data_IF_259170539613
#
_entry.id   IF_259170539613
#
_cell.length_a   1.000
_cell.length_b   1.000
_cell.length_c   1.000
_cell.angle_alpha   90.00
_cell.angle_beta   90.00
_cell.angle_gamma   90.00
#
_symmetry.space_group_name_H-M   'P 1'
#
loop_
_entity.id
_entity.type
_entity.pdbx_description
1 polymer ?
#
# COMPACT_ATOMS: atom_id res chain seq x y z
N UNK A 1 -23.47 -48.79 -13.58
CA UNK A 1 -22.33 -48.07 -14.28
C UNK A 1 -22.71 -46.45 -14.86
N UNK A 2 -23.43 -46.27 -13.10
CA UNK A 2 -24.19 -44.39 -13.62
C UNK A 2 -23.95 -43.32 -12.81
N UNK A 3 -23.33 -43.81 -11.50
CA UNK A 3 -23.19 -42.83 -10.81
C UNK A 3 -21.65 -42.35 -11.08
N UNK A 4 -20.64 -43.34 -12.41
CA UNK A 4 -19.35 -42.70 -12.99
C UNK A 4 -19.64 -41.69 -13.51
N UNK A 5 -21.13 -42.44 -14.51
CA UNK A 5 -21.49 -41.32 -15.62
C UNK A 5 -22.27 -39.99 -15.57
N UNK A 6 -22.71 -40.06 -14.40
CA UNK A 6 -23.44 -38.76 -13.58
C UNK A 6 -22.21 -37.88 -12.87
N UNK A 7 -21.24 -38.68 -12.27
CA UNK A 7 -19.64 -37.85 -11.75
C UNK A 7 -19.35 -36.99 -13.24
N UNK A 8 -19.03 -37.31 -14.08
CA UNK A 8 -17.99 -37.13 -15.42
C UNK A 8 -19.13 -36.13 -15.78
N UNK A 9 -20.58 -36.09 -16.31
CA UNK A 9 -21.60 -35.50 -16.84
C UNK A 9 -21.32 -34.27 -15.53
N UNK A 10 -21.34 -34.07 -14.24
CA UNK A 10 -21.36 -32.81 -13.26
C UNK A 10 -20.20 -32.29 -13.27
N UNK A 11 -19.37 -33.18 -13.63
CA UNK A 11 -17.66 -32.53 -14.03
C UNK A 11 -17.49 -31.59 -15.26
N UNK A 12 -17.80 -32.22 -15.97
CA UNK A 12 -17.89 -31.79 -17.68
C UNK A 12 -18.59 -30.70 -17.38
N UNK A 13 -19.57 -29.98 -16.85
CA UNK A 13 -20.95 -29.32 -16.78
C UNK A 13 -20.55 -28.06 -15.79
N UNK A 14 -19.51 -28.76 -14.69
CA UNK A 14 -19.35 -27.84 -13.88
C UNK A 14 -18.18 -27.01 -14.66
N UNK A 15 -16.99 -27.40 -15.23
CA UNK A 15 -16.24 -27.30 -15.98
C UNK A 15 -16.52 -26.22 -17.06
N UNK A 16 -17.45 -26.64 -18.01
CA UNK A 16 -18.11 -26.22 -19.26
C UNK A 16 -18.18 -24.54 -18.38
N UNK A 17 -19.47 -24.70 -17.65
CA UNK A 17 -19.97 -23.52 -17.02
C UNK A 17 -18.71 -22.55 -17.01
N UNK A 18 -18.03 -22.96 -15.79
CA UNK A 18 -16.66 -22.36 -15.36
C UNK A 18 -15.90 -21.72 -16.33
N UNK A 19 -15.82 -22.16 -17.47
CA UNK A 19 -15.05 -21.79 -18.66
C UNK A 19 -15.73 -20.78 -19.38
N UNK A 20 -16.99 -20.74 -19.53
CA UNK A 20 -17.60 -19.85 -20.35
C UNK A 20 -18.02 -18.45 -19.12
N UNK A 21 -18.16 -18.63 -17.56
CA UNK A 21 -18.18 -17.59 -16.95
C UNK A 21 -16.56 -17.02 -16.68
N UNK A 22 -15.71 -17.64 -16.75
CA UNK A 22 -13.93 -17.20 -16.62
C UNK A 22 -13.52 -16.46 -17.73
N UNK A 23 -14.32 -16.70 -19.06
CA UNK A 23 -14.04 -16.41 -20.24
C UNK A 23 -14.45 -15.22 -20.16
N UNK A 24 -15.98 -14.76 -19.92
CA UNK A 24 -17.04 -13.25 -19.71
C UNK A 24 -15.90 -12.34 -19.06
N UNK A 25 -15.91 -12.50 -17.93
CA UNK A 25 -15.09 -12.02 -17.09
C UNK A 25 -13.37 -11.71 -17.33
N UNK A 26 -12.84 -12.03 -18.44
CA UNK A 26 -11.48 -12.10 -18.36
C UNK A 26 -11.35 -10.79 -18.90
N UNK A 27 -11.49 -10.14 -19.59
CA UNK A 27 -11.04 -8.69 -19.92
C UNK A 27 -11.20 -7.61 -19.04
N UNK A 28 -12.04 -7.69 -18.07
CA UNK A 28 -12.27 -7.16 -16.61
C UNK A 28 -10.94 -7.51 -15.80
N UNK A 29 -10.81 -8.93 -15.35
CA UNK A 29 -10.01 -9.71 -14.68
C UNK A 29 -8.35 -9.16 -15.13
N UNK A 30 -8.10 -9.43 -16.27
CA UNK A 30 -7.26 -8.33 -17.22
C UNK A 30 -6.78 -7.11 -16.77
N UNK A 31 -7.90 -6.34 -17.05
CA UNK A 31 -7.36 -5.02 -16.44
C UNK A 31 -7.29 -4.58 -15.11
N UNK A 32 -8.29 -4.95 -14.27
CA UNK A 32 -7.58 -5.43 -12.72
C UNK A 32 -6.33 -5.73 -12.41
N UNK A 33 -6.14 -6.93 -13.02
CA UNK A 33 -4.37 -7.51 -12.81
C UNK A 33 -3.60 -6.22 -12.93
N UNK A 34 -3.43 -5.73 -14.79
CA UNK A 34 -2.54 -4.61 -15.11
C UNK A 34 -2.47 -3.49 -14.21
N UNK A 35 -3.87 -2.81 -13.80
CA UNK A 35 -3.62 -1.78 -12.65
C UNK A 35 -3.09 -2.56 -11.12
N UNK A 36 -3.19 -3.36 -10.92
CA UNK A 36 -2.50 -4.01 -9.57
C UNK A 36 -0.94 -3.72 -9.87
N UNK A 37 -0.78 -4.68 -10.71
CA UNK A 37 0.89 -5.10 -11.31
C UNK A 37 1.75 -4.11 -11.79
N UNK A 38 1.04 -3.26 -12.68
CA UNK A 38 1.89 -2.13 -13.62
C UNK A 38 3.21 -1.61 -13.17
N UNK A 39 2.71 -1.36 -11.31
CA UNK A 39 4.07 -0.65 -10.80
C UNK A 39 5.33 -1.46 -10.75
N UNK A 40 5.44 -2.85 -10.98
CA UNK A 40 6.37 -3.99 -11.06
C UNK A 40 6.76 -4.18 -12.16
N UNK A 41 6.26 -3.67 -13.48
CA UNK A 41 6.41 -4.31 -14.74
C UNK A 41 7.52 -4.02 -15.22
N UNK A 42 8.25 -4.70 -15.82
CA UNK A 42 9.76 -3.82 -16.75
C UNK A 42 8.88 -3.20 -17.95
N UNK A 43 8.22 -3.88 -18.55
CA UNK A 43 7.78 -3.25 -19.58
C UNK A 43 6.75 -1.94 -19.70
N UNK A 44 6.14 -1.01 -18.42
CA UNK A 44 5.21 -0.26 -18.53
C UNK A 44 6.31 0.74 -18.04
N UNK A 45 6.73 1.55 -18.52
CA UNK A 45 7.42 2.87 -17.76
C UNK A 45 6.31 3.96 -17.03
N UNK A 46 7.38 4.68 -16.05
CA UNK A 46 6.21 5.40 -15.48
C UNK A 46 5.45 6.40 -15.99
N UNK A 47 5.97 6.64 -16.77
CA UNK A 47 4.83 7.70 -17.76
C UNK A 47 3.66 7.17 -18.52
N UNK A 48 3.69 5.77 -19.13
CA UNK A 48 2.95 5.13 -19.56
C UNK A 48 2.14 4.30 -19.14
N UNK A 49 1.83 4.45 -17.77
CA UNK A 49 1.10 4.19 -16.31
C UNK A 49 -0.04 4.03 -17.07
N UNK A 50 -1.48 3.20 -16.88
CA UNK A 50 -2.57 3.44 -17.08
C UNK A 50 -3.53 4.32 -15.54
N UNK A 51 -4.01 4.75 -16.30
CA UNK A 51 -4.42 6.22 -15.45
C UNK A 51 -5.68 5.25 -14.50
N UNK A 52 -6.33 4.47 -15.22
CA UNK A 52 -7.60 3.81 -14.06
C UNK A 52 -8.44 2.85 -15.31
N UNK A 53 -9.02 2.11 -15.02
CA UNK A 53 -9.68 0.83 -15.66
C UNK A 53 -10.32 1.44 -16.52
N UNK A 54 -10.93 2.44 -16.90
CA UNK A 54 -11.49 3.50 -18.40
C UNK A 54 -9.86 3.23 -19.65
N UNK A 55 -9.18 4.20 -18.91
CA UNK A 55 -7.88 4.32 -19.76
C UNK A 55 -7.58 2.83 -20.16
N UNK A 56 -7.17 1.84 -18.92
CA UNK A 56 -6.75 0.52 -19.50
C UNK A 56 -7.81 -0.16 -20.61
N UNK A 57 -9.14 -0.06 -20.33
CA UNK A 57 -10.22 -0.77 -20.84
C UNK A 57 -9.70 0.29 -22.62
N UNK A 58 -9.95 1.60 -22.84
CA UNK A 58 -9.69 1.77 -24.20
C UNK A 58 -7.96 1.85 -24.72
N UNK A 59 -7.18 1.63 -24.04
CA UNK A 59 -5.53 1.86 -24.38
C UNK A 59 -5.57 0.01 -24.85
N UNK A 60 -5.74 -0.99 -23.77
CA UNK A 60 -5.29 -2.10 -24.40
C UNK A 60 -5.08 -2.73 -25.99
N UNK A 61 -6.73 -2.67 -26.65
CA UNK A 61 -6.67 -2.75 -28.11
C UNK A 61 -5.91 -2.06 -28.63
N UNK A 62 -5.76 -1.04 -28.30
CA UNK A 62 -4.98 0.68 -29.59
C UNK A 62 -3.41 -0.54 -29.62
N UNK A 63 -2.98 -0.70 -27.92
CA UNK A 63 -1.54 -0.73 -28.07
C UNK A 63 -1.13 -2.25 -28.13
N UNK A 64 -2.01 -3.07 -28.19
CA UNK A 64 -1.48 -4.92 -28.33
C UNK A 64 -2.87 -5.53 -28.83
N UNK A 65 -4.16 -5.26 -29.17
CA UNK A 65 -5.23 -5.54 -30.09
C UNK A 65 -6.49 -6.40 -29.29
N UNK A 66 -7.33 -5.99 -29.46
CA UNK A 66 -8.63 -6.52 -29.23
C UNK A 66 -8.79 -7.97 -28.68
N UNK A 67 -8.35 -9.30 -28.96
CA UNK A 67 -7.69 -10.42 -28.26
C UNK A 67 -6.60 -10.21 -27.28
N UNK A 68 -5.62 -9.50 -26.93
CA UNK A 68 -4.80 -9.64 -25.70
C UNK A 68 -5.92 -9.12 -24.35
N UNK A 69 -7.19 -9.01 -24.35
CA UNK A 69 -7.53 -9.29 -23.24
C UNK A 69 -7.77 -10.32 -22.96
N UNK A 70 -7.70 -11.42 -23.34
CA UNK A 70 -7.72 -12.91 -22.65
C UNK A 70 -6.66 -13.16 -22.30
N UNK A 71 -5.70 -12.32 -22.40
CA UNK A 71 -4.27 -13.13 -22.42
C UNK A 71 -4.04 -13.66 -21.24
N UNK A 72 -3.43 -14.88 -20.75
CA UNK A 72 -3.46 -15.91 -20.16
C UNK A 72 -4.95 -16.21 -19.42
N UNK A 73 -6.11 -16.02 -19.95
CA UNK A 73 -7.44 -16.87 -19.92
C UNK A 73 -7.00 -18.28 -19.84
N UNK A 74 -6.68 -18.70 -20.75
CA UNK A 74 -6.33 -20.29 -20.85
C UNK A 74 -6.06 -21.51 -19.53
N UNK A 75 -5.52 -20.50 -18.92
CA UNK A 75 -4.68 -20.59 -17.40
C UNK A 75 -5.64 -20.80 -16.39
N UNK A 76 -6.50 -19.58 -16.71
CA UNK A 76 -7.51 -20.09 -15.59
C UNK A 76 -8.88 -20.74 -16.14
N UNK A 77 -9.01 -21.56 -16.93
CA UNK A 77 -9.87 -22.22 -17.81
C UNK A 77 -9.24 -23.53 -17.16
N UNK A 78 -7.92 -24.10 -17.53
CA UNK A 78 -7.02 -24.95 -17.21
C UNK A 78 -6.87 -25.80 -15.76
N UNK A 79 -6.81 -24.50 -15.05
CA UNK A 79 -6.51 -24.50 -13.90
C UNK A 79 -8.17 -24.58 -13.15
N UNK A 80 -9.13 -24.50 -13.55
CA UNK A 80 -10.27 -25.36 -12.22
C UNK A 80 -10.65 -26.97 -12.47
N UNK A 81 -10.53 -27.72 -13.78
CA UNK A 81 -10.86 -29.01 -14.00
C UNK A 81 -9.24 -29.85 -12.36
N UNK A 82 -7.78 -29.44 -12.96
CA UNK A 82 -6.91 -30.62 -11.40
C UNK A 82 -7.55 -29.60 -10.03
N UNK A 83 -8.15 -28.07 -9.84
CA UNK A 83 -8.45 -27.63 -8.54
C UNK A 83 -10.09 -28.34 -7.92
N UNK A 84 -10.63 -28.60 -9.06
CA UNK A 84 -11.92 -29.54 -8.56
C UNK A 84 -11.70 -31.04 -8.33
N UNK A 85 -10.27 -31.71 -8.90
CA UNK A 85 -10.21 -33.25 -9.30
C UNK A 85 -9.83 -32.73 -7.82
N UNK A 86 -8.99 -32.23 -7.27
CA UNK A 86 -8.01 -32.23 -5.76
C UNK A 86 -9.05 -32.14 -4.59
N UNK A 87 -10.38 -30.70 -5.45
CA UNK A 87 -11.17 -30.42 -4.23
C UNK A 87 -11.81 -32.28 -3.52
N UNK A 88 -12.44 -32.88 -4.81
CA UNK A 88 -13.12 -33.94 -5.22
C UNK A 88 -11.78 -34.68 -4.11
N UNK A 89 -10.86 -35.03 -4.39
CA UNK A 89 -9.94 -36.01 -3.63
C UNK A 89 -9.66 -35.68 -2.00
N UNK A 90 -9.32 -34.73 -1.89
CA UNK A 90 -8.94 -34.16 -0.47
C UNK A 90 -9.95 -33.65 0.76
N UNK A 91 -11.01 -32.71 0.10
CA UNK A 91 -11.73 -32.02 0.89
C UNK A 91 -12.64 -32.75 1.97
N UNK A 92 -13.32 -34.21 1.58
CA UNK A 92 -14.04 -35.12 2.90
C UNK A 92 -13.29 -35.74 3.61
N UNK A 93 -11.24 -36.51 3.26
CA UNK A 93 -10.55 -36.72 3.99
C UNK A 93 -10.33 -35.78 5.04
N UNK A 94 -9.40 -34.56 4.76
CA UNK A 94 -9.64 -32.96 5.24
C UNK A 94 -10.65 -33.09 6.07
N UNK A 95 -12.05 -32.64 6.09
CA UNK A 95 -12.83 -32.58 7.07
C UNK A 95 -13.23 -33.92 8.28
N UNK A 96 -12.80 -34.60 6.99
CA UNK A 96 -12.55 -36.30 8.19
C UNK A 96 -11.77 -36.03 9.49
N UNK A 97 -10.57 -35.57 8.95
CA UNK A 97 -9.17 -35.56 10.33
C UNK A 97 -9.39 -34.29 10.79
N UNK A 98 -10.40 -33.30 10.76
CA UNK A 98 -9.85 -32.33 11.65
C UNK A 98 -11.38 -31.38 12.38
N UNK A 99 -12.40 -32.73 11.88
CA UNK A 99 -13.85 -32.40 12.25
C UNK A 99 -14.26 -33.52 12.84
N UNK A 100 -13.58 -34.93 12.68
CA UNK A 100 -13.92 -36.52 13.45
C UNK A 100 -13.87 -36.07 14.48
N UNK A 101 -15.44 -36.53 15.37
CA UNK A 101 -15.57 -36.46 16.82
C UNK A 101 -15.83 -35.22 17.11
N UNK A 102 -15.59 -33.88 16.46
CA UNK A 102 -15.72 -32.66 17.12
C UNK A 102 -17.89 -32.37 17.09
N UNK A 103 -18.12 -32.52 18.83
CA UNK A 103 -19.11 -31.85 18.55
C UNK A 103 -20.15 -31.14 17.68
N UNK A 104 -21.65 -31.36 16.93
CA UNK A 104 -21.99 -30.48 16.45
C UNK A 104 -22.51 -29.00 17.12
N UNK A 105 -22.65 -28.94 18.57
CA UNK A 105 -22.85 -28.05 19.15
C UNK A 105 -21.84 -26.74 19.62
N UNK A 106 -20.55 -27.46 19.30
CA UNK A 106 -19.55 -26.78 19.66
C UNK A 106 -19.51 -25.58 18.55
N UNK A 107 -19.66 -24.97 18.22
CA UNK A 107 -19.42 -23.81 17.54
C UNK A 107 -17.97 -23.59 17.45
N UNK A 108 -16.91 -22.74 18.26
CA UNK A 108 -15.86 -23.02 18.08
C UNK A 108 -14.73 -23.92 17.54
N UNK A 109 -14.92 -25.10 17.99
CA UNK A 109 -14.40 -26.70 17.36
C UNK A 109 -14.68 -26.43 16.06
N UNK A 110 -16.03 -26.47 16.16
CA UNK A 110 -16.21 -26.27 14.73
C UNK A 110 -15.88 -25.89 13.35
N UNK A 111 -15.96 -24.01 13.80
CA UNK A 111 -15.42 -23.01 13.28
C UNK A 111 -14.02 -23.87 12.90
N UNK A 112 -13.14 -23.11 13.53
CA UNK A 112 -11.19 -23.49 13.92
C UNK A 112 -11.03 -25.01 12.67
N UNK A 113 -11.96 -26.08 13.04
CA UNK A 113 -11.86 -27.31 12.23
C UNK A 113 -12.32 -27.00 11.05
N UNK A 114 -13.21 -26.65 10.56
CA UNK A 114 -13.76 -26.15 9.07
C UNK A 114 -12.44 -25.34 8.56
N UNK A 115 -12.13 -24.18 9.15
CA UNK A 115 -10.74 -23.43 8.93
C UNK A 115 -9.55 -24.25 8.66
N UNK A 116 -9.22 -25.01 9.27
CA UNK A 116 -7.88 -26.23 9.17
C UNK A 116 -8.26 -26.82 7.87
N UNK A 117 -9.60 -27.53 7.77
CA UNK A 117 -10.17 -28.19 6.70
C UNK A 117 -9.96 -27.80 5.20
N UNK A 118 -10.21 -26.00 5.92
CA UNK A 118 -10.57 -25.73 4.58
C UNK A 118 -9.61 -25.08 3.84
N UNK A 119 -8.49 -24.31 5.07
CA UNK A 119 -6.99 -24.03 4.68
C UNK A 119 -5.79 -25.24 4.14
N UNK A 120 -5.95 -26.38 4.76
CA UNK A 120 -5.23 -27.63 4.75
C UNK A 120 -5.70 -28.28 2.57
N UNK A 121 -7.02 -28.13 2.74
CA UNK A 121 -7.35 -28.77 1.47
C UNK A 121 -7.44 -27.50 0.47
N UNK A 122 -7.21 -25.97 0.88
CA UNK A 122 -6.82 -25.24 -0.15
C UNK A 122 -5.09 -25.03 -0.71
N UNK A 123 -4.51 -25.37 0.22
CA UNK A 123 -2.58 -25.15 0.38
C UNK A 123 -2.45 -26.51 -0.34
N UNK A 124 -2.97 -28.36 -0.41
CA UNK A 124 -2.68 -28.97 -1.08
C UNK A 124 -3.37 -28.39 -2.34
N UNK A 125 -4.69 -28.34 -3.06
CA UNK A 125 -4.47 -27.72 -3.76
C UNK A 125 -3.72 -26.82 -4.83
N UNK A 126 -3.32 -25.84 -4.32
CA UNK A 126 -2.62 -24.68 -4.81
C UNK A 126 -0.81 -25.53 -4.91
N UNK A 127 -0.79 -26.58 -4.00
CA UNK A 127 0.33 -27.04 -4.46
C UNK A 127 0.61 -27.58 -5.48
N UNK A 128 -0.33 -28.29 -6.23
CA UNK A 128 -0.20 -28.20 -8.08
C UNK A 128 -0.66 -27.37 -8.72
N UNK A 129 -1.70 -26.68 -8.23
CA UNK A 129 -2.16 -25.72 -9.72
C UNK A 129 -1.34 -23.91 -9.02
N UNK A 130 -0.45 -23.96 -8.74
CA UNK A 130 0.40 -22.62 -8.09
C UNK A 130 0.61 -22.36 -9.54
N UNK A 131 1.78 -22.98 -10.24
CA UNK A 131 2.58 -22.88 -11.34
C UNK A 131 1.21 -22.34 -12.36
N UNK A 132 0.31 -22.71 -12.46
CA UNK A 132 -0.97 -22.40 -13.05
C UNK A 132 -1.35 -20.55 -13.04
N UNK A 133 -1.57 -20.48 -11.40
CA UNK A 133 -2.09 -19.34 -11.07
C UNK A 133 -0.72 -18.37 -11.75
N UNK A 134 0.54 -18.48 -11.00
CA UNK A 134 1.65 -18.02 -12.02
C UNK A 134 1.88 -17.60 -13.74
N UNK A 135 1.90 -18.67 -13.95
CA UNK A 135 1.84 -18.52 -15.13
C UNK A 135 0.18 -17.60 -15.82
N UNK A 136 -0.42 -17.57 -15.34
CA UNK A 136 -2.29 -16.69 -15.04
C UNK A 136 -1.58 -15.02 -15.46
N UNK A 137 -0.86 -15.32 -14.06
CA UNK A 137 -0.32 -13.76 -13.50
C UNK A 137 0.59 -12.88 -14.50
N UNK A 138 1.40 -14.24 -14.73
CA UNK A 138 2.58 -13.45 -15.47
C UNK A 138 2.16 -13.46 -17.14
N UNK A 139 1.39 -13.61 -17.74
CA UNK A 139 1.20 -13.76 -19.08
C UNK A 139 -0.24 -12.70 -19.03
N UNK A 140 -1.26 -12.81 -18.24
CA UNK A 140 -2.18 -11.26 -18.13
C UNK A 140 -1.16 -10.20 -18.42
N UNK A 141 0.18 -10.02 -17.14
CA UNK A 141 0.84 -8.76 -17.21
C UNK A 141 1.83 -8.49 -18.26
N UNK A 142 2.05 -9.20 -19.10
CA UNK A 142 2.78 -9.02 -20.34
C UNK A 142 2.08 -8.03 -21.33
N UNK A 143 2.32 -7.15 -21.65
CA UNK A 143 1.84 -6.12 -22.77
C UNK A 143 2.40 -5.98 -23.62
N UNK A 144 3.00 -7.05 -24.03
CA UNK A 144 4.17 -6.93 -25.10
C UNK A 144 3.70 -7.25 -26.06
N UNK A 145 3.89 -6.46 -27.63
CA UNK A 145 3.68 -6.95 -28.89
C UNK A 145 4.31 -8.04 -29.58
N UNK A 146 4.02 -8.30 -30.35
CA UNK A 146 4.77 -9.97 -31.63
C UNK A 146 5.89 -10.38 -30.74
N UNK A 147 7.20 -9.89 -31.27
CA UNK A 147 8.70 -10.01 -30.61
C UNK A 147 8.69 -9.87 -29.30
N UNK A 148 8.02 -8.50 -29.15
CA UNK A 148 8.45 -7.78 -27.31
C UNK A 148 7.67 -8.25 -26.32
N UNK A 149 6.90 -9.79 -26.45
CA UNK A 149 6.32 -10.21 -25.50
C UNK A 149 7.29 -11.21 -24.84
N UNK A 150 6.68 -11.19 -23.69
CA UNK A 150 7.84 -11.80 -22.31
C UNK A 150 7.23 -13.58 -22.62
N UNK A 151 6.46 -13.86 -22.68
CA UNK A 151 6.17 -15.33 -22.70
C UNK A 151 5.16 -15.55 -24.48
N UNK A 152 5.59 -16.48 -24.90
CA UNK A 152 4.52 -16.77 -25.89
C UNK A 152 3.48 -17.67 -25.13
N UNK A 153 3.55 -18.41 -24.27
CA UNK A 153 2.13 -19.14 -23.85
C UNK A 153 2.59 -19.41 -22.45
N UNK A 154 1.78 -20.73 -21.93
CA UNK A 154 1.49 -21.23 -20.60
C UNK A 154 2.64 -21.38 -20.43
N UNK A 155 3.42 -22.82 -21.14
CA UNK A 155 4.71 -23.50 -21.36
C UNK A 155 5.75 -22.78 -21.24
N UNK A 156 5.77 -22.20 -22.10
CA UNK A 156 6.59 -21.06 -22.32
C UNK A 156 7.69 -20.30 -21.29
N UNK A 157 6.24 -19.70 -20.24
CA UNK A 157 6.36 -19.31 -19.18
C UNK A 157 6.55 -19.60 -18.18
N UNK A 158 6.20 -21.09 -17.51
CA UNK A 158 6.19 -21.77 -16.74
C UNK A 158 7.73 -22.77 -17.00
N UNK A 159 8.11 -22.80 -18.12
CA UNK A 159 9.78 -23.35 -18.76
C UNK A 159 11.03 -22.48 -18.26
N UNK A 160 11.10 -20.65 -19.16
CA UNK A 160 11.57 -20.26 -18.76
C UNK A 160 11.51 -19.44 -17.00
N UNK A 161 10.87 -20.02 -16.42
CA UNK A 161 11.03 -19.75 -15.17
C UNK A 161 11.44 -20.20 -14.37
N UNK A 162 11.28 -22.20 -14.52
CA UNK A 162 11.50 -22.85 -13.82
C UNK A 162 13.38 -22.81 -14.63
N UNK A 163 13.90 -22.48 -15.95
CA UNK A 163 14.99 -22.30 -16.16
C UNK A 163 16.03 -21.35 -15.50
N UNK A 164 15.19 -20.02 -15.04
CA UNK A 164 15.80 -18.76 -14.11
C UNK A 164 15.89 -18.53 -12.96
N UNK A 165 14.96 -19.51 -12.51
CA UNK A 165 14.67 -19.16 -11.03
C UNK A 165 14.39 -20.69 -10.45
N UNK A 166 14.54 -21.94 -11.46
CA UNK A 166 14.53 -23.00 -10.30
C UNK A 166 13.03 -23.39 -10.06
N UNK A 167 12.69 -24.26 -9.34
CA UNK A 167 11.23 -25.08 -9.23
C UNK A 167 10.97 -23.85 -8.06
N UNK A 168 11.54 -23.37 -6.74
CA UNK A 168 11.07 -22.48 -6.10
C UNK A 168 10.34 -21.04 -6.82
N UNK A 169 11.26 -20.53 -7.91
CA UNK A 169 10.49 -19.67 -8.36
C UNK A 169 9.18 -20.00 -8.86
N UNK A 170 8.93 -20.71 -9.01
CA UNK A 170 7.38 -21.14 -9.32
C UNK A 170 6.53 -21.37 -8.66
N UNK A 171 6.71 -21.05 -7.50
CA UNK A 171 6.02 -21.34 -5.72
C UNK A 171 6.53 -19.91 -5.46
N UNK A 172 6.91 -18.90 -5.36
CA UNK A 172 7.04 -17.61 -5.03
C UNK A 172 5.85 -16.36 -5.25
N UNK A 173 5.33 -16.82 -3.69
CA UNK A 173 4.11 -15.85 -3.23
C UNK A 173 3.28 -17.18 -2.36
N UNK A 174 3.69 -18.21 -2.42
CA UNK A 174 2.82 -19.55 -1.96
C UNK A 174 2.01 -19.46 -0.56
N UNK A 175 2.87 -18.85 0.35
CA UNK A 175 2.74 -18.67 1.84
C UNK A 175 1.70 -17.99 1.82
N UNK A 176 1.73 -16.12 1.03
CA UNK A 176 0.74 -15.56 1.68
C UNK A 176 -0.16 -16.15 0.42
N UNK A 177 -0.68 -16.48 -0.30
CA UNK A 177 -2.05 -17.30 -0.83
C UNK A 177 -2.16 -18.23 -0.25
N UNK A 178 -1.62 -18.74 0.72
CA UNK A 178 -2.29 -20.13 1.73
C UNK A 178 -2.90 -19.25 2.49
N UNK A 179 -2.59 -18.25 3.21
CA UNK A 179 -2.97 -17.35 4.52
C UNK A 179 -4.07 -16.42 3.83
N UNK A 180 -3.82 -15.89 2.61
CA UNK A 180 -5.13 -15.30 2.42
C UNK A 180 -6.00 -15.64 2.33
N UNK A 181 -5.99 -17.48 1.40
CA UNK A 181 -7.37 -18.45 2.02
C UNK A 181 -7.65 -18.57 3.25
N UNK A 182 -7.43 -18.62 4.21
CA UNK A 182 -7.33 -19.05 5.63
C UNK A 182 -8.41 -17.69 6.17
N UNK A 183 -7.91 -16.53 5.87
CA UNK A 183 -8.47 -15.31 5.95
C UNK A 183 -9.51 -15.42 5.29
N UNK A 184 -9.66 -15.05 3.97
CA UNK A 184 -10.80 -15.28 3.06
C UNK A 184 -11.99 -16.11 3.19
N UNK A 185 -11.34 -17.50 4.17
CA UNK A 185 -12.44 -18.67 4.23
C UNK A 185 -13.26 -18.27 5.80
N UNK A 186 -12.36 -17.39 6.54
CA UNK A 186 -13.00 -17.16 8.03
C UNK A 186 -13.74 -16.04 8.19
N UNK A 187 -13.27 -14.76 7.32
CA UNK A 187 -14.46 -13.94 6.84
C UNK A 187 -15.35 -14.22 6.26
N UNK A 188 -15.44 -15.44 5.09
CA UNK A 188 -16.85 -15.53 4.50
C UNK A 188 -17.90 -16.32 5.28
N UNK A 189 -17.04 -17.56 6.25
CA UNK A 189 -17.74 -18.22 6.81
C UNK A 189 -18.36 -17.39 8.98
N UNK A 190 -18.02 -16.40 8.85
CA UNK A 190 -17.96 -15.75 9.99
C UNK A 190 -18.95 -14.68 9.66
N UNK A 191 -19.17 -14.32 8.12
CA UNK A 191 -19.90 -13.45 7.95
C UNK A 191 -21.47 -14.17 7.86
N UNK A 192 -21.07 -15.13 6.92
CA UNK A 192 -22.67 -16.21 6.60
C UNK A 192 -23.41 -16.56 7.58
N UNK A 193 -22.82 -17.16 9.07
CA UNK A 193 -23.52 -17.87 10.11
C UNK A 193 -23.94 -15.77 10.64
N UNK A 194 -23.51 -15.57 10.85
CA UNK A 194 -23.81 -14.17 11.32
C UNK A 194 -25.11 -13.61 10.43
N UNK A 195 -25.17 -13.54 8.98
CA UNK A 195 -26.00 -13.08 8.48
C UNK A 195 -27.15 -13.95 8.80
N UNK A 196 -26.82 -15.36 8.23
CA UNK A 196 -28.09 -16.26 8.84
C UNK A 196 -28.74 -16.09 9.84
N UNK A 197 -28.02 -16.01 11.21
CA UNK A 197 -28.55 -16.12 11.92
C UNK A 197 -29.63 -14.36 12.44
N UNK A 198 -29.69 -13.58 11.33
CA UNK A 198 -30.08 -12.23 11.37
C UNK A 198 -31.87 -12.87 10.67
N UNK A 199 -31.43 -13.51 9.86
CA UNK A 199 -32.76 -14.00 8.82
C UNK A 199 -33.83 -14.86 9.70
N UNK A 200 -34.87 -14.64 9.61
CA UNK A 200 -36.24 -15.24 10.67
C UNK A 200 -36.43 -16.42 9.95
N UNK A 201 -36.38 -16.63 9.03
CA UNK A 201 -36.56 -18.16 8.14
C UNK A 201 -35.63 -18.49 6.93
N UNK A 202 -34.48 -19.54 7.24
CA UNK A 202 -33.75 -19.60 6.16
C UNK A 202 -34.30 -20.12 4.86
N UNK A 203 -35.54 -20.85 4.76
CA UNK A 203 -36.06 -21.53 4.13
C UNK A 203 -36.43 -20.77 2.84
N UNK A 204 -36.87 -19.44 3.03
CA UNK A 204 -37.80 -18.94 2.36
C UNK A 204 -37.18 -17.39 1.74
N UNK A 205 -35.90 -17.26 2.28
CA UNK A 205 -35.22 -15.97 1.62
C UNK A 205 -34.91 -15.80 0.24
N UNK A 206 -35.75 -15.05 -0.55
CA UNK A 206 -35.14 -14.81 -2.24
C UNK A 206 -33.62 -14.41 -2.74
N UNK A 207 -33.34 -15.05 -3.17
CA UNK A 207 -31.97 -14.85 -3.45
C UNK A 207 -31.74 -13.56 -4.48
N UNK A 208 -32.51 -12.29 -4.56
CA UNK A 208 -31.24 -11.37 -4.22
C UNK A 208 -31.03 -11.07 -2.90
N UNK A 209 -31.98 -10.74 -1.52
CA UNK A 209 -31.39 -10.65 -0.08
C UNK A 209 -30.28 -11.74 0.10
N UNK A 210 -30.30 -12.77 -0.13
CA UNK A 210 -28.81 -13.12 -0.35
C UNK A 210 -27.64 -12.72 -1.07
N UNK A 211 -27.75 -11.95 -2.34
CA UNK A 211 -27.20 -11.03 -2.42
C UNK A 211 -26.94 -10.18 -1.95
N UNK A 212 -27.30 -8.99 -1.65
CA UNK A 212 -27.07 -8.00 -0.94
C UNK A 212 -26.57 -7.95 0.50
N UNK A 213 -26.71 -9.05 1.09
CA UNK A 213 -26.20 -9.85 2.36
C UNK A 213 -24.60 -9.64 2.21
N UNK A 214 -23.86 -9.98 0.92
CA UNK A 214 -22.85 -10.67 0.59
C UNK A 214 -21.81 -8.98 0.36
N UNK A 215 -22.20 -8.06 0.27
CA UNK A 215 -22.00 -7.28 -0.44
C UNK A 215 -21.46 -6.25 0.88
N UNK A 216 -22.22 -6.03 2.01
CA UNK A 216 -21.25 -4.51 2.92
C UNK A 216 -19.91 -4.97 3.94
N UNK A 217 -18.83 -5.42 2.93
CA UNK A 217 -18.13 -5.94 3.96
C UNK A 217 -16.86 -5.08 3.65
N UNK A 218 -16.20 -4.11 4.72
CA UNK A 218 -15.09 -3.76 4.32
C UNK A 218 -14.86 -1.85 4.92
N UNK A 219 -15.21 -1.80 5.92
CA UNK A 219 -14.32 -0.27 6.58
C UNK A 219 -14.78 -0.22 7.57
N UNK A 220 -14.34 1.48 8.46
CA UNK A 220 -14.33 1.51 10.26
C UNK A 220 -12.85 0.86 10.54
N UNK A 221 -11.82 1.08 11.15
CA UNK A 221 -11.82 2.63 12.33
C UNK A 221 -10.88 3.70 12.20
N UNK A 222 -11.13 4.69 13.11
CA UNK A 222 -10.45 5.88 13.23
C UNK A 222 -10.81 6.76 14.14
N UNK A 223 -10.14 7.49 14.59
CA UNK A 223 -10.31 8.81 15.41
C UNK A 223 -10.25 8.31 17.16
N UNK A 224 -9.25 8.62 18.15
CA UNK A 224 -8.58 10.14 18.00
C UNK A 224 -8.42 11.15 19.43
N UNK A 225 -7.45 11.95 19.37
CA UNK A 225 -7.95 13.22 20.83
C UNK A 225 -6.32 12.92 21.41
N UNK A 226 -5.77 14.15 22.37
CA UNK A 226 -6.24 15.93 21.81
C UNK A 226 -4.92 16.49 22.03
N UNK A 227 -5.01 17.82 21.79
CA UNK A 227 -4.33 18.15 22.03
C UNK A 227 -3.79 19.56 22.97
N UNK A 228 -2.30 19.97 22.81
CA UNK A 228 -2.02 21.07 23.87
C UNK A 228 -0.47 21.81 22.85
N UNK A 229 0.13 22.49 23.63
CA UNK A 229 0.23 24.30 24.05
C UNK A 229 0.77 25.07 23.27
N UNK A 230 0.86 26.36 23.39
CA UNK A 230 1.37 27.33 23.39
C UNK A 230 3.15 27.35 23.88
N UNK A 231 3.72 28.20 23.18
CA UNK A 231 4.07 29.90 23.45
C UNK A 231 4.98 30.55 23.01
N UNK A 232 5.24 31.93 22.70
CA UNK A 232 5.98 32.27 21.91
C UNK A 232 8.02 32.75 21.96
N UNK A 233 8.34 33.80 21.61
CA UNK A 233 9.78 34.16 22.23
C UNK A 233 11.13 35.10 20.82
N UNK A 234 10.74 36.04 20.76
CA UNK A 234 12.26 36.67 21.18
C UNK A 234 13.52 36.42 19.39
N UNK A 235 14.19 37.48 18.43
CA UNK A 235 14.83 37.37 17.65
C UNK A 235 16.20 37.09 17.87
N UNK A 236 16.91 35.69 18.37
CA UNK A 236 18.33 34.73 18.51
C UNK A 236 18.69 35.03 17.23
N UNK A 237 19.99 35.34 16.97
CA UNK A 237 20.68 34.92 15.89
C UNK A 237 21.63 34.19 15.38
N UNK A 238 20.38 33.13 15.13
CA UNK A 238 21.49 31.99 14.58
C UNK A 238 22.00 31.62 13.91
N UNK A 239 23.13 30.63 13.75
CA UNK A 239 24.53 30.37 13.23
C UNK A 239 24.77 28.99 12.97
N UNK A 240 24.12 28.41 11.80
CA UNK A 240 24.61 27.00 11.46
C UNK A 240 25.94 26.56 11.03
N UNK A 241 26.43 25.33 12.00
CA UNK A 241 27.81 24.99 11.52
C UNK A 241 27.98 23.64 10.84
N UNK A 242 28.33 24.05 9.70
CA UNK A 242 28.89 22.71 9.18
C UNK A 242 30.48 22.78 9.20
N UNK A 243 31.00 21.84 8.32
CA UNK A 243 32.05 21.56 7.95
C UNK A 243 33.11 22.52 6.81
N UNK A 244 31.60 23.26 6.24
CA UNK A 244 32.74 24.31 5.36
C UNK A 244 32.87 25.47 6.09
N UNK A 245 32.64 25.84 6.85
CA UNK A 245 31.81 27.02 8.04
C UNK A 245 32.85 27.25 8.50
N UNK A 246 34.04 26.81 8.94
CA UNK A 246 34.78 26.50 9.91
C UNK A 246 35.95 26.96 9.46
N UNK A 247 36.59 28.42 9.85
CA UNK A 247 36.40 28.25 11.46
C UNK A 247 35.14 29.65 11.69
N UNK A 248 34.46 28.81 12.26
CA UNK A 248 33.11 29.86 11.79
C UNK A 248 33.37 30.66 13.32
N UNK A 249 33.44 32.11 13.13
CA UNK A 249 33.81 33.56 13.63
C UNK A 249 31.96 33.96 14.33
N UNK A 250 32.27 34.38 15.51
CA UNK A 250 31.33 35.28 16.16
C UNK A 250 31.58 36.33 16.57
N UNK A 251 31.05 37.68 15.92
CA UNK A 251 31.47 38.67 16.21
C UNK A 251 30.54 39.51 17.40
N UNK A 252 31.79 40.07 18.19
CA UNK A 252 30.50 40.87 19.29
C UNK A 252 30.28 42.52 18.83
N UNK A 253 29.63 43.17 18.51
CA UNK A 253 29.16 44.44 17.98
C UNK A 253 29.21 45.62 18.74
N UNK A 254 29.78 46.50 18.30
CA UNK A 254 29.66 48.01 18.60
C UNK A 254 31.34 47.89 19.74
N UNK A 255 32.24 47.83 19.67
CA UNK A 255 32.97 47.63 20.51
C UNK A 255 34.28 49.07 19.97
N UNK A 256 34.50 49.98 21.27
CA UNK A 256 35.81 50.50 21.31
C UNK A 256 37.11 50.32 21.35
N UNK A 257 38.36 50.91 20.96
CA UNK A 257 39.47 50.03 21.30
C UNK A 257 39.74 50.08 22.28
N UNK A 258 39.94 49.01 22.63
CA UNK A 258 40.68 48.51 24.64
C UNK A 258 39.13 48.12 25.30
N UNK A 259 38.03 47.86 24.72
CA UNK A 259 36.81 47.32 25.74
C UNK A 259 37.15 45.38 25.87
N UNK A 260 36.83 45.38 27.05
CA UNK A 260 36.76 43.45 27.56
C UNK A 260 35.91 43.10 27.41
N UNK A 261 35.92 41.98 26.37
CA UNK A 261 34.74 41.56 25.99
C UNK A 261 34.58 39.91 26.60
N UNK A 262 33.46 39.43 27.52
CA UNK A 262 33.37 38.33 27.83
C UNK A 262 32.27 37.32 27.07
N UNK A 263 32.84 36.19 26.29
CA UNK A 263 31.95 35.20 26.14
C UNK A 263 31.54 34.18 27.50
N UNK A 264 30.20 33.89 27.11
CA UNK A 264 29.83 33.15 27.52
C UNK A 264 29.10 31.69 26.96
N UNK A 265 28.73 30.77 27.22
CA UNK A 265 28.13 29.49 26.46
C UNK A 265 27.16 29.04 26.98
N UNK A 266 25.77 28.83 27.10
CA UNK A 266 24.73 28.24 27.57
C UNK A 266 25.03 29.05 28.94
N UNK A 267 24.50 30.46 29.66
CA UNK A 267 24.74 31.10 30.73
C UNK A 267 26.53 30.72 31.24
N UNK A 268 27.01 29.90 31.29
CA UNK A 268 28.28 29.45 31.52
C UNK A 268 29.49 30.10 31.35
N UNK A 269 30.78 30.22 32.17
CA UNK A 269 32.18 30.30 31.42
C UNK A 269 32.60 29.82 30.30
N UNK A 270 33.20 30.08 29.11
CA UNK A 270 33.80 29.25 28.18
C UNK A 270 34.63 28.58 28.76
N UNK A 271 35.74 28.66 29.79
CA UNK A 271 36.68 27.72 30.10
C UNK A 271 36.31 26.51 30.97
N UNK A 272 34.42 26.82 31.35
CA UNK A 272 34.13 25.58 32.10
C UNK A 272 33.12 24.56 31.10
N UNK A 273 32.51 25.78 30.02
CA UNK A 273 31.78 24.78 28.65
C UNK A 273 32.55 23.65 28.04
N UNK A 274 33.65 23.92 28.00
CA UNK A 274 34.98 23.72 27.13
C UNK A 274 36.27 22.69 28.25
N UNK A 275 35.71 22.35 28.92
CA UNK A 275 36.93 21.87 30.20
C UNK A 275 37.32 20.35 29.11
N UNK A 276 38.58 19.92 28.95
CA UNK A 276 39.15 18.87 28.08
C UNK A 276 38.82 18.99 26.75
N UNK A 277 38.14 19.79 26.17
CA UNK A 277 37.82 20.06 24.96
C UNK A 277 38.16 21.38 24.64
N UNK A 278 39.43 22.13 24.67
CA UNK A 278 39.48 23.14 24.54
C UNK A 278 39.72 23.57 23.13
N UNK A 279 40.47 22.78 22.39
CA UNK A 279 40.75 22.18 20.35
C UNK A 279 39.94 22.58 19.64
N UNK A 280 38.39 22.90 20.60
CA UNK A 280 37.05 23.28 19.67
C UNK A 280 36.56 24.89 19.12
N UNK A 281 37.19 25.30 20.55
CA UNK A 281 37.45 27.07 20.38
C UNK A 281 38.53 27.42 20.24
N UNK A 282 38.74 29.45 19.63
CA UNK A 282 40.24 29.84 19.93
C UNK A 282 38.95 31.29 19.98
N UNK A 283 39.67 32.06 20.94
CA UNK A 283 38.84 33.66 21.25
C UNK A 283 40.27 34.19 20.09
N UNK A 284 40.19 35.36 19.41
CA UNK A 284 41.02 36.30 19.00
C UNK A 284 41.31 37.20 19.70
N UNK A 285 42.52 37.17 20.64
CA UNK A 285 42.16 38.72 21.74
C UNK A 285 42.46 40.16 20.94
N UNK A 286 43.01 40.63 19.72
CA UNK A 286 43.43 41.47 18.87
C UNK A 286 41.39 42.03 18.57
N UNK A 287 40.61 40.69 17.44
CA UNK A 287 39.37 41.73 17.52
C UNK A 287 38.50 41.01 18.31
N UNK A 288 38.65 40.87 19.48
CA UNK A 288 37.50 40.03 20.50
C UNK A 288 36.48 39.14 19.99
N UNK A 289 36.42 38.16 18.91
CA UNK A 289 35.85 37.69 18.30
C UNK A 289 36.16 36.05 18.51
N UNK A 290 35.37 35.07 18.90
CA UNK A 290 35.18 33.88 18.88
C UNK A 290 35.00 33.02 17.75
N UNK A 291 35.86 32.56 17.79
CA UNK A 291 36.08 31.16 16.10
C UNK A 291 35.73 29.62 16.96
N UNK A 292 34.99 29.05 16.54
CA UNK A 292 34.23 27.88 16.80
C UNK A 292 35.27 26.95 15.27
N UNK A 293 36.12 25.83 15.71
CA UNK A 293 37.30 25.42 15.17
C UNK A 293 36.39 24.08 14.37
N UNK A 294 35.62 23.26 15.43
CA UNK A 294 35.51 21.88 14.90
C UNK A 294 33.90 21.69 15.32
N UNK A 295 33.23 21.13 14.12
CA UNK A 295 31.77 20.82 14.00
C UNK A 295 31.51 19.22 14.93
N UNK A 296 31.33 19.74 16.61
CA UNK A 296 31.15 18.89 17.24
C UNK A 296 29.84 19.12 18.39
N UNK A 297 29.34 17.95 19.10
CA UNK A 297 28.07 18.11 19.26
C UNK A 297 28.24 19.05 20.88
N UNK A 298 29.48 19.23 21.55
CA UNK A 298 29.86 20.30 22.33
C UNK A 298 29.78 22.04 22.17
N UNK A 299 30.15 21.78 20.37
CA UNK A 299 30.19 23.48 20.25
C UNK A 299 28.66 24.07 19.84
N UNK A 300 27.62 23.39 20.04
CA UNK A 300 26.37 23.39 19.68
C UNK A 300 25.90 24.38 21.48
N UNK A 301 24.91 25.74 21.11
CA UNK A 301 24.38 25.98 22.20
C UNK A 301 24.32 27.51 21.85
N UNK A 302 23.77 28.58 22.62
CA UNK A 302 23.86 29.71 23.05
C UNK A 302 24.72 30.76 23.52
N UNK A 303 25.55 31.39 22.64
CA UNK A 303 26.78 32.19 22.52
C UNK A 303 26.35 33.33 23.42
N UNK A 304 26.45 34.12 24.21
CA UNK A 304 26.26 35.36 24.63
C UNK A 304 27.70 35.97 24.34
N UNK A 305 27.82 36.86 24.14
CA UNK A 305 29.23 37.89 23.87
C UNK A 305 28.54 39.10 25.03
N UNK A 306 28.71 39.76 25.88
CA UNK A 306 29.31 41.25 27.08
C UNK A 306 30.06 41.83 26.96
N UNK A 307 30.03 42.81 26.09
CA UNK A 307 30.54 43.93 26.01
C UNK A 307 29.72 44.94 27.03
N UNK A 308 30.94 46.32 27.15
CA UNK A 308 30.62 47.50 27.59
C UNK A 308 29.38 47.75 27.71
N UNK A 309 28.62 47.75 26.83
CA UNK A 309 27.17 48.87 26.61
C UNK A 309 26.37 47.63 25.43
N UNK A 310 26.84 46.47 25.20
CA UNK A 310 25.86 45.61 24.15
C UNK A 310 26.41 44.40 24.59
N UNK A 311 24.93 43.24 24.72
CA UNK A 311 25.30 41.87 24.72
C UNK A 311 24.20 41.63 23.53
N UNK A 312 25.17 40.21 22.91
CA UNK A 312 24.86 39.81 21.94
C UNK A 312 24.77 38.31 21.83
N UNK A 313 23.15 37.56 21.50
CA UNK A 313 23.02 36.02 21.46
C UNK A 313 22.77 35.46 20.34
N UNK A 314 23.72 35.00 19.71
CA UNK A 314 24.21 33.96 18.68
C UNK A 314 23.58 32.60 19.48
N UNK A 315 23.07 31.41 18.18
CA UNK A 315 22.61 30.23 18.56
C UNK A 315 23.14 29.82 17.43
N UNK A 316 24.02 28.28 18.02
CA UNK A 316 25.62 28.15 17.10
C UNK A 316 24.26 26.41 17.12
N UNK A 317 23.95 25.94 15.70
CA UNK A 317 22.74 24.54 15.84
C UNK A 317 23.78 23.93 14.69
N UNK A 318 23.40 22.65 14.69
CA UNK A 318 23.85 21.73 13.69
C UNK A 318 23.01 21.99 12.21
N UNK A 319 23.36 21.37 11.42
CA UNK A 319 22.67 21.44 10.01
C UNK A 319 21.53 20.24 10.47
N UNK A 320 20.04 21.29 9.75
CA UNK A 320 18.82 20.53 10.54
C UNK A 320 19.23 19.17 8.97
N UNK A 321 18.57 17.96 9.69
CA UNK A 321 17.97 16.68 8.86
C UNK A 321 16.35 16.32 8.67
N UNK A 322 16.36 16.66 7.13
CA UNK A 322 14.94 16.38 7.38
C UNK A 322 14.67 14.86 6.83
N UNK A 323 13.44 14.46 7.22
CA UNK A 323 13.41 12.82 6.81
C UNK A 323 11.67 12.81 6.24
N UNK A 324 11.98 12.10 5.29
CA UNK A 324 10.38 11.49 4.80
C UNK A 324 10.70 10.31 4.28
N UNK A 325 9.24 9.37 4.79
CA UNK A 325 9.30 8.19 3.49
C UNK A 325 9.41 8.31 2.28
N UNK A 326 10.07 7.19 1.49
CA UNK A 326 10.12 7.69 0.36
C UNK A 326 9.17 7.63 -0.39
N UNK A 327 7.83 6.97 -0.20
CA UNK A 327 6.51 6.98 -0.89
C UNK A 327 5.51 6.44 -0.08
N UNK A 328 4.78 7.44 -0.43
CA UNK A 328 3.20 7.21 -0.10
C UNK A 328 2.08 7.02 -0.53
N UNK A 329 0.72 6.59 -0.17
CA UNK A 329 -0.52 6.15 -1.13
C UNK A 329 -1.81 7.11 -0.50
N UNK A 330 -2.58 7.26 -1.17
CA UNK A 330 -3.87 8.28 -0.33
C UNK A 330 -4.50 7.60 -1.48
N UNK A 331 -6.23 6.93 -1.00
CA UNK A 331 -7.50 7.06 -2.01
C UNK A 331 -7.53 8.41 -2.78
N UNK A 332 -8.17 8.39 -3.89
CA UNK A 332 -8.47 10.08 -4.19
C UNK A 332 -9.75 9.96 -3.44
N UNK A 333 -10.21 11.55 -3.37
CA UNK A 333 -10.94 12.14 -2.41
C UNK A 333 -10.85 12.08 -0.92
N UNK A 334 -9.63 11.04 -0.40
CA UNK A 334 -9.19 11.25 0.99
C UNK A 334 -8.32 12.04 1.38
N UNK A 335 -8.03 12.14 2.47
CA UNK A 335 -6.69 13.45 2.93
C UNK A 335 -5.43 12.92 3.20
N UNK A 336 -4.30 13.42 2.41
CA UNK A 336 -3.01 13.08 2.87
C UNK A 336 -2.77 13.64 4.23
N UNK A 337 -1.85 12.77 4.72
CA UNK A 337 -1.36 13.56 6.03
C UNK A 337 0.38 13.14 5.84
N UNK A 338 1.25 13.79 5.74
CA UNK A 338 2.64 13.90 5.66
C UNK A 338 3.05 14.60 6.94
N UNK A 339 4.57 13.65 7.83
CA UNK A 339 5.24 14.62 8.96
C UNK A 339 6.64 14.57 8.35
N UNK A 340 6.93 15.65 8.46
CA UNK A 340 8.75 15.89 8.06
C UNK A 340 9.49 16.23 9.54
N UNK A 341 9.80 14.95 9.53
CA UNK A 341 10.84 15.10 10.85
C UNK A 341 12.38 14.80 10.77
N UNK A 342 12.82 14.88 12.22
CA UNK A 342 14.08 15.03 12.02
C UNK A 342 15.01 14.00 12.99
N UNK A 343 16.06 13.76 12.54
CA UNK A 343 16.23 12.56 13.29
C UNK A 343 17.56 12.98 14.66
N UNK A 344 17.10 14.20 14.53
CA UNK A 344 17.75 14.89 15.76
C UNK A 344 16.74 16.23 16.46
N UNK A 345 17.09 16.62 17.15
CA UNK A 345 15.97 17.47 17.95
C UNK A 345 16.39 18.88 17.50
N UNK A 346 15.90 19.64 16.48
CA UNK A 346 16.68 20.66 16.25
C UNK A 346 15.65 21.78 15.94
N UNK A 347 15.51 22.80 17.23
CA UNK A 347 14.39 23.49 17.98
C UNK A 347 14.62 25.22 17.17
N UNK A 348 13.32 25.93 16.99
CA UNK A 348 13.77 26.87 15.87
C UNK A 348 13.72 26.19 14.27
N UNK A 349 13.79 25.36 13.69
CA UNK A 349 13.47 25.17 12.58
C UNK A 349 12.39 25.51 12.12
N UNK A 350 12.61 26.31 11.04
CA UNK A 350 11.25 26.47 9.78
C UNK A 350 11.20 25.29 8.77
N UNK A 351 10.39 24.84 8.59
CA UNK A 351 9.62 23.97 7.22
C UNK A 351 8.40 24.39 6.16
N UNK A 352 9.15 24.14 5.00
CA UNK A 352 8.75 24.33 3.54
C UNK A 352 7.64 23.21 3.27
N UNK A 353 6.77 23.05 2.46
CA UNK A 353 6.65 22.04 1.82
C UNK A 353 6.08 22.45 0.13
N UNK A 354 7.00 21.69 -0.63
CA UNK A 354 6.57 21.93 -2.02
C UNK A 354 5.40 21.07 -2.18
N UNK A 355 4.38 21.31 -3.20
CA UNK A 355 3.39 20.06 -3.22
C UNK A 355 3.03 20.68 -4.81
N UNK A 356 2.81 19.76 -5.76
CA UNK A 356 3.14 20.24 -7.31
C UNK A 356 4.21 21.00 -7.64
N UNK A 357 3.38 22.74 -7.93
CA UNK A 357 4.45 23.56 -8.48
C UNK A 357 4.61 24.90 -7.46
N UNK A 358 3.94 24.32 -6.65
CA UNK A 358 3.96 25.67 -5.52
C UNK A 358 4.02 25.22 -3.91
N UNK A 359 5.11 26.05 -3.57
CA UNK A 359 5.42 26.46 -2.18
C UNK A 359 4.89 26.85 -1.03
N UNK A 360 4.49 26.08 0.07
CA UNK A 360 3.49 26.32 1.18
C UNK A 360 4.34 26.37 2.59
N UNK A 361 4.58 27.46 3.23
CA UNK A 361 5.13 27.69 4.68
C UNK A 361 3.48 28.00 5.45
N UNK A 362 2.64 28.35 5.15
CA UNK A 362 1.36 28.25 5.61
C UNK A 362 0.12 27.77 4.89
N UNK A 363 -1.10 27.37 5.46
CA UNK A 363 -2.33 26.61 4.59
C UNK A 363 -2.87 27.79 3.28
N UNK A 364 -3.25 27.17 2.40
CA UNK A 364 -3.67 27.75 1.48
C UNK A 364 -4.76 26.82 0.53
N UNK A 365 -6.19 27.46 0.53
CA UNK A 365 -7.28 26.60 -0.30
C UNK A 365 -7.06 25.27 0.62
N UNK A 366 -7.12 23.74 0.19
CA UNK A 366 -7.34 22.77 0.28
C UNK A 366 -5.80 21.83 0.98
N UNK A 367 -4.76 23.14 0.97
CA UNK A 367 -3.40 22.83 1.82
C UNK A 367 -3.17 22.70 3.00
N UNK A 368 -3.23 22.43 4.41
CA UNK A 368 -3.17 22.71 5.84
C UNK A 368 -2.06 22.67 6.15
N UNK A 369 -1.26 23.64 6.68
CA UNK A 369 0.03 23.48 7.46
C UNK A 369 0.15 23.55 9.00
N UNK A 370 0.15 22.25 9.72
CA UNK A 370 0.06 22.34 10.96
C UNK A 370 1.19 21.92 11.82
N UNK A 371 1.09 21.88 13.19
CA UNK A 371 2.37 21.82 14.05
C UNK A 371 2.19 20.08 14.54
N UNK A 372 3.20 19.75 14.47
CA UNK A 372 3.94 18.36 14.87
C UNK A 372 3.34 18.30 16.48
N UNK A 373 2.66 17.83 16.93
CA UNK A 373 2.01 17.78 18.24
C UNK A 373 3.43 16.73 19.22
N UNK A 374 3.73 16.13 18.82
CA UNK A 374 5.11 14.82 19.40
C UNK A 374 6.23 15.74 19.34
N UNK A 375 6.52 16.75 18.84
CA UNK A 375 8.10 17.14 18.40
C UNK A 375 8.23 18.69 18.56
N UNK A 376 6.95 19.41 18.71
CA UNK A 376 6.61 20.82 19.24
C UNK A 376 6.53 21.98 18.17
N UNK A 377 7.19 20.96 16.41
CA UNK A 377 7.55 21.98 15.16
C UNK A 377 5.71 22.37 14.49
N UNK A 378 6.33 23.54 14.23
CA UNK A 378 5.69 24.42 13.71
C UNK A 378 5.76 24.15 12.29
N UNK A 379 4.88 24.02 11.47
CA UNK A 379 4.83 23.64 9.36
C UNK A 379 5.67 22.07 9.81
N UNK A 380 5.82 21.39 10.31
CA UNK A 380 6.61 20.21 10.36
C UNK A 380 5.18 18.87 9.67
N UNK A 381 3.86 19.79 9.86
CA UNK A 381 2.59 18.37 9.51
C UNK A 381 1.88 19.34 8.10
N UNK A 382 2.18 18.21 6.91
CA UNK A 382 1.45 18.81 5.78
C UNK A 382 -0.26 17.89 5.66
N UNK A 383 -1.28 18.60 5.83
CA UNK A 383 -2.41 17.83 5.47
C UNK A 383 -2.86 18.13 3.90
N UNK A 384 -3.29 17.56 2.71
CA UNK A 384 -3.90 17.71 1.90
C UNK A 384 -5.60 17.23 1.35
N UNK A 385 -6.57 18.20 1.80
CA UNK A 385 -7.90 17.87 1.83
C UNK A 385 -8.00 17.13 0.83
N UNK A 386 -9.17 16.11 -0.10
CA UNK A 386 -9.51 15.80 -0.84
C UNK A 386 -8.27 15.79 -2.56
N UNK A 387 -7.41 14.42 -2.38
CA UNK A 387 -6.54 14.51 -3.42
C UNK A 387 -7.01 13.88 -4.25
N UNK A 388 -6.73 14.53 -5.37
CA UNK A 388 -6.95 14.28 -6.87
C UNK A 388 -5.97 13.41 -7.81
N UNK A 389 -6.82 12.79 -8.38
CA UNK A 389 -5.62 11.85 -9.11
C UNK A 389 -4.25 12.30 -9.89
N UNK A 390 -4.37 14.51 -10.41
CA UNK A 390 -3.47 14.70 -10.65
C UNK A 390 -2.41 15.47 -10.03
N UNK A 391 -2.39 14.80 -8.02
CA UNK A 391 -1.43 15.43 -7.39
C UNK A 391 -0.32 14.13 -7.74
N UNK A 392 -0.67 13.34 -8.17
CA UNK A 392 0.36 12.70 -8.30
C UNK A 392 2.17 12.81 -8.82
N UNK A 393 2.34 12.88 -7.77
CA UNK A 393 4.18 13.50 -7.94
C UNK A 393 5.49 13.62 -6.81
N UNK A 394 6.53 14.10 -6.71
CA UNK A 394 6.93 13.96 -5.79
C UNK A 394 6.36 15.70 -5.25
N UNK A 395 6.35 15.22 -3.59
CA UNK A 395 6.04 16.34 -2.50
C UNK A 395 7.69 16.25 -1.83
N UNK A 396 8.11 17.22 -1.11
CA UNK A 396 9.46 17.73 -1.09
C UNK A 396 8.95 18.70 0.52
N UNK A 397 9.37 18.21 1.59
CA UNK A 397 9.67 18.98 2.58
C UNK A 397 11.50 19.35 2.57
N UNK A 398 11.77 20.80 2.91
CA UNK A 398 12.73 21.10 3.66
C UNK A 398 13.00 22.03 4.73
N UNK A 399 14.05 21.88 5.05
CA UNK A 399 13.83 22.44 6.69
C UNK A 399 15.09 23.73 6.63
N UNK A 400 15.01 24.27 7.29
CA UNK A 400 15.97 25.69 7.48
C UNK A 400 15.62 26.00 8.74
N UNK A 401 16.68 27.29 9.38
CA UNK A 401 16.70 27.97 10.58
C UNK A 401 16.42 29.37 10.07
N UNK A 402 16.92 29.59 8.46
CA UNK A 402 16.82 30.93 7.85
C UNK A 402 16.11 30.63 6.42
N UNK A 403 15.10 30.93 6.10
CA UNK A 403 14.69 31.22 4.95
C UNK A 403 15.35 32.18 3.69
N UNK A 404 15.83 33.29 3.71
CA UNK A 404 17.05 34.27 3.56
C UNK A 404 18.51 33.99 3.76
N UNK A 405 18.54 32.75 3.57
CA UNK A 405 20.40 32.18 3.65
C UNK A 405 20.35 31.57 2.82
N UNK A 406 21.23 31.93 1.33
CA UNK A 406 21.29 31.39 0.44
C UNK A 406 22.22 30.26 0.21
N UNK A 407 23.18 29.95 1.93
CA UNK A 407 23.88 28.94 1.36
C UNK A 407 23.36 27.19 1.68
N UNK A 408 23.22 26.67 0.19
CA UNK A 408 22.86 25.11 0.71
C UNK A 408 22.48 24.22 1.47
N UNK A 409 24.22 23.88 1.99
CA UNK A 409 24.06 23.54 3.23
C UNK A 409 23.78 23.72 4.79
N UNK A 410 23.09 24.80 4.96
CA UNK A 410 22.47 25.63 5.82
C UNK A 410 20.72 24.36 6.00
N UNK A 411 20.66 24.15 5.30
CA UNK A 411 19.11 23.30 4.88
C UNK A 411 19.10 21.70 4.39
N UNK A 412 18.37 21.61 5.04
CA UNK A 412 18.25 19.79 4.30
C UNK A 412 16.72 19.50 3.54
N UNK A 413 17.20 18.63 2.64
CA UNK A 413 15.48 18.33 1.83
C UNK A 413 15.29 16.65 1.82
N UNK A 414 14.01 16.78 2.32
CA UNK A 414 13.34 15.06 1.74
C UNK A 414 12.11 15.17 1.12
N UNK A 415 12.43 13.92 0.35
CA UNK A 415 11.31 13.72 -0.64
C UNK A 415 10.42 12.54 -0.59
N UNK A 416 9.16 12.71 -1.13
CA UNK A 416 8.11 11.09 -0.85
C UNK A 416 7.66 11.35 -2.52
N UNK A 417 7.56 10.56 -2.70
CA UNK A 417 6.52 9.97 -4.21
C UNK A 417 4.81 9.63 -3.56
N UNK A 418 4.22 11.09 -3.88
CA UNK A 418 2.97 10.46 -3.53
C UNK A 418 2.17 9.62 -4.83
N UNK A 419 1.53 8.57 -4.82
CA UNK A 419 0.73 7.29 -5.50
C UNK A 419 -0.20 7.66 -5.14
N UNK A 420 -1.21 8.51 -5.94
CA UNK A 420 -2.81 8.32 -5.84
C UNK A 420 -3.54 7.30 -5.84
N UNK A 421 -5.01 6.37 -5.26
CA UNK A 421 -5.25 5.58 -6.28
C UNK A 421 -6.74 6.30 -6.29
N UNK A 422 -7.07 5.38 -7.59
CA UNK A 422 -8.34 5.40 -8.18
C UNK A 422 -9.38 5.25 -6.91
N UNK A 423 -10.55 6.33 -6.39
CA UNK A 423 -11.68 5.71 -5.30
C UNK A 423 -12.16 4.62 -5.80
N UNK A 424 -12.22 4.44 -6.77
CA UNK A 424 -13.14 3.17 -6.90
C UNK A 424 -12.55 1.73 -7.81
N UNK A 425 -11.41 2.13 -7.45
CA UNK A 425 -9.82 0.75 -7.40
C UNK A 425 -10.81 -0.48 -7.01
N UNK A 426 -11.29 -0.38 -5.80
CA UNK A 426 -11.96 -1.75 -5.01
C UNK A 426 -13.18 -2.32 -5.74
N UNK A 427 -13.82 -1.18 -6.38
CA UNK A 427 -15.83 -1.18 -6.89
C UNK A 427 -15.44 -2.42 -8.42
N UNK A 428 -13.89 -2.10 -9.05
CA UNK A 428 -13.86 -2.88 -10.05
C UNK A 428 -14.03 -4.54 -9.88
N UNK A 429 -13.22 -5.21 -9.28
CA UNK A 429 -12.59 -6.30 -8.66
C UNK A 429 -13.90 -7.10 -8.36
N UNK A 430 -14.76 -5.93 -7.50
CA UNK A 430 -16.42 -6.44 -6.75
C UNK A 430 -17.23 -6.85 -8.23
N UNK A 431 -17.38 -6.22 -9.11
CA UNK A 431 -18.36 -5.77 -10.12
C UNK A 431 -18.16 -7.09 -11.21
N UNK A 432 -16.27 -7.22 -11.18
CA UNK A 432 -16.41 -8.77 -11.87
C UNK A 432 -16.40 -9.77 -11.02
N UNK A 433 -16.46 -9.99 -10.15
CA UNK A 433 -17.23 -10.78 -9.19
C UNK A 433 -18.60 -10.85 -8.81
N UNK A 434 -19.53 -9.97 -8.94
CA UNK A 434 -20.70 -9.69 -9.11
C UNK A 434 -21.36 -10.62 -10.97
N UNK A 435 -20.64 -9.82 -11.89
CA UNK A 435 -20.38 -10.16 -13.32
C UNK A 435 -20.50 -11.72 -13.05
N UNK A 436 -19.34 -12.41 -12.56
CA UNK A 436 -19.15 -13.48 -12.77
C UNK A 436 -20.35 -15.01 -11.98
N UNK A 437 -20.87 -14.15 -10.90
CA UNK A 437 -21.78 -14.71 -10.27
C UNK A 437 -23.06 -14.86 -11.23
N UNK A 438 -23.86 -13.56 -11.95
CA UNK A 438 -25.11 -12.96 -12.54
C UNK A 438 -24.72 -14.30 -13.57
N UNK A 439 -23.30 -14.49 -14.55
CA UNK A 439 -23.44 -15.65 -15.67
C UNK A 439 -23.17 -16.34 -15.26
N UNK A 440 -22.68 -17.31 -13.56
CA UNK A 440 -22.96 -18.31 -13.41
C UNK A 440 -24.52 -18.67 -12.95
N UNK A 441 -24.96 -17.96 -12.29
CA UNK A 441 -26.63 -18.25 -11.73
C UNK A 441 -27.43 -18.00 -13.16
N UNK A 442 -26.76 -17.53 -14.33
CA UNK A 442 -27.94 -17.35 -15.87
C UNK A 442 -27.75 -18.88 -16.11
N UNK A 443 -26.45 -19.29 -16.16
CA UNK A 443 -25.96 -20.87 -16.88
C UNK A 443 -26.42 -21.88 -16.06
N UNK A 444 -27.00 -21.55 -14.81
CA UNK A 444 -27.73 -22.85 -13.70
C UNK A 444 -28.99 -22.63 -13.83
N UNK A 445 -29.78 -21.62 -14.18
CA UNK A 445 -31.04 -21.30 -14.70
C UNK A 445 -31.57 -21.74 -15.86
N UNK A 446 -31.01 -21.65 -17.09
CA UNK A 446 -30.95 -22.03 -18.13
C UNK A 446 -30.79 -24.18 -18.26
N UNK A 447 -29.89 -24.75 -17.34
CA UNK A 447 -29.53 -25.64 -16.88
C UNK A 447 -30.45 -26.17 -16.49
N UNK A 448 -31.14 -25.79 -15.29
CA UNK A 448 -32.41 -26.56 -14.60
C UNK A 448 -33.59 -26.61 -15.52
N UNK A 449 -33.89 -25.26 -16.41
CA UNK A 449 -34.91 -25.15 -16.92
C UNK A 449 -34.70 -26.40 -18.17
N UNK A 450 -33.77 -26.53 -19.23
CA UNK A 450 -33.46 -27.78 -19.42
C UNK A 450 -33.22 -28.78 -19.24
N UNK A 451 -33.07 -29.27 -18.12
CA UNK A 451 -33.04 -30.89 -16.90
C UNK A 451 -34.30 -30.92 -16.91
N UNK A 452 -35.25 -29.78 -16.36
CA UNK A 452 -36.66 -30.28 -16.02
C UNK A 452 -37.82 -30.79 -17.09
N UNK A 453 -36.89 -29.33 -18.40
CA UNK A 453 -38.27 -30.27 -19.48
C UNK A 453 -37.25 -31.62 -20.19
N UNK A 454 -36.08 -32.24 -19.87
CA UNK A 454 -35.62 -33.32 -19.61
C UNK A 454 -36.50 -34.96 -19.28
N UNK A 455 -36.91 -34.37 -17.96
CA UNK A 455 -37.33 -35.32 -16.62
C UNK A 455 -38.63 -35.19 -17.76
N UNK A 456 -39.56 -33.69 -18.07
CA UNK A 456 -40.70 -33.88 -18.27
C UNK A 456 -41.15 -34.85 -19.78
N UNK A 457 -40.36 -34.89 -20.62
CA UNK A 457 -40.25 -35.24 -21.54
C UNK A 457 -39.77 -36.97 -21.79
N UNK A 458 -39.44 -37.59 -20.68
CA UNK A 458 -39.09 -38.68 -20.39
C UNK A 458 -39.94 -39.25 -19.43
N UNK A 459 -40.77 -38.61 -18.91
CA UNK A 459 -41.93 -39.22 -17.78
C UNK A 459 -43.19 -39.57 -18.66
N UNK A 460 -43.08 -38.42 -19.83
CA UNK A 460 -44.08 -38.66 -20.85
C UNK A 460 -43.98 -39.83 -21.67
N UNK A 461 -42.55 -40.42 -22.11
CA UNK A 461 -42.39 -41.64 -22.64
C UNK A 461 -42.92 -42.77 -22.00
N UNK A 462 -42.38 -42.97 -20.55
CA UNK A 462 -42.94 -44.15 -19.78
C UNK A 462 -44.13 -44.48 -19.80
N UNK A 463 -45.37 -43.48 -19.85
CA UNK A 463 -46.54 -43.81 -19.75
C UNK A 463 -47.25 -44.29 -21.44
N UNK A 464 -46.48 -44.84 -22.11
CA UNK A 464 -46.69 -46.13 -23.11
C UNK A 464 -47.85 -46.86 -22.89
N UNK A 465 -48.54 -47.35 -22.79
CA UNK A 465 -49.20 -49.36 -22.26
C UNK A 465 -48.60 -49.65 -22.87
N UNK A 466 -48.36 -50.86 -22.18
CA UNK A 466 -47.76 -51.78 -23.12
C UNK A 466 -49.42 -52.64 -23.59
N UNK A 467 -49.15 -52.70 -25.20
CA UNK A 467 -50.69 -53.27 -25.51
C UNK A 467 -50.04 -54.21 -26.61
#
# INVERSE_FOLDING_TARGET
MDSYKSFLIDFIAGGLSAAIAKTAVAPLERVKLLLQVQHTSKQIRPDQRYKGMIDAFVRIPQETGFLSFYRGNLANIVRYFPTQALNFAFKDKFKAFFLGGVPPDAFWRQFVGNLAAGGAAGATSLLFVYPLDLARTRLAADIGKDEKREFKGINDCIMKIFKSDGFFGLYRGFNVSVQGIIIYRATYFGFYDTMRGMLSDPKSTPLYMNFIIAERNCMVINNGIPKNVFLFGTDIKIRVLTARDIPLVLECANRSAGDKVQWQKDKTPLSTAFAGNEDIIKIDNETGSLEILKDKEEAHGNYTCKAANSTIEYRVVPRPMAHLAESTSVVEGEKLHLVCSSLRQSPGVKIYWTFGEQNYTRSKGRVKITKDTERGIYGAVLIVDNIEMNDRGSIICRMSYNWSDPILEHSSEAKTFLRVKDKLAALWPFLGICAEVVVLCAIILVYEKKRNKAELEESDTDQSPDT
#
